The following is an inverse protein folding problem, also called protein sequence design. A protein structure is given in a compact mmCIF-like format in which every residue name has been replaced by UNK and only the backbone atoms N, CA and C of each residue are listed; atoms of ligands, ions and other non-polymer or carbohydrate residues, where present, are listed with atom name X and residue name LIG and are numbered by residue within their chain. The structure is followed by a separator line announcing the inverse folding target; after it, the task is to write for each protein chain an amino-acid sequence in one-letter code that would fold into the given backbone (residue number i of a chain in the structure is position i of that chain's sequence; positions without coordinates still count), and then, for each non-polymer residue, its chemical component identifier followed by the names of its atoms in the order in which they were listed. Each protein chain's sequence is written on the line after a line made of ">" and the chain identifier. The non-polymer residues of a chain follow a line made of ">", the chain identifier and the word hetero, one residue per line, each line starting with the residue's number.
data_IF_360687093126
#
_entry.id   IF_360687093126
#
_cell.length_a   1.000
_cell.length_b   1.000
_cell.length_c   1.000
_cell.angle_alpha   90.00
_cell.angle_beta   90.00
_cell.angle_gamma   90.00
#
_symmetry.space_group_name_H-M   'P 1'
#
loop_
_entity.id
_entity.type
_entity.pdbx_description
1 polymer ?
#
# COMPACT_ATOMS: atom_id res chain seq x y z
N UNK A 1 0.32 -10.86 -10.77
CA UNK A 1 1.81 -10.01 -10.26
C UNK A 1 1.65 -9.29 -8.69
N UNK A 2 2.81 -9.48 -8.38
CA UNK A 2 2.67 -8.64 -6.80
C UNK A 2 3.51 -8.12 -7.13
N UNK A 3 3.92 -7.06 -5.67
CA UNK A 3 5.02 -5.76 -5.58
C UNK A 3 6.22 -6.39 -5.22
N UNK A 4 7.39 -6.23 -5.09
CA UNK A 4 8.65 -6.16 -4.94
C UNK A 4 8.63 -6.22 -2.73
N UNK A 5 9.13 -7.62 -2.49
CA UNK A 5 8.69 -8.05 -1.08
C UNK A 5 9.74 -7.09 -0.17
N UNK A 6 9.43 -5.87 -0.56
CA UNK A 6 10.23 -4.77 0.65
C UNK A 6 9.76 -4.94 2.41
N UNK A 7 9.93 -5.83 3.31
CA UNK A 7 9.15 -5.64 4.32
C UNK A 7 9.24 -4.70 5.14
N UNK A 8 10.08 -3.15 5.26
CA UNK A 8 9.61 -2.49 5.55
C UNK A 8 8.87 -1.47 5.10
N UNK A 9 8.51 -1.96 3.35
CA UNK A 9 7.60 -0.77 3.15
C UNK A 9 5.73 -1.69 2.71
N UNK A 10 5.89 -2.82 3.91
CA UNK A 10 4.91 -3.59 3.70
C UNK A 10 4.25 -4.22 5.29
N UNK A 11 4.82 -3.43 6.57
CA UNK A 11 4.40 -3.97 8.07
C UNK A 11 2.84 -4.66 8.36
N UNK A 12 1.96 -4.32 7.66
CA UNK A 12 0.56 -5.32 7.81
C UNK A 12 0.60 -6.66 6.81
N UNK A 13 1.66 -6.53 6.30
CA UNK A 13 1.75 -8.40 5.09
C UNK A 13 3.15 -9.03 5.83
N UNK A 14 3.74 -8.30 6.86
CA UNK A 14 5.05 -9.18 7.27
C UNK A 14 5.06 -10.74 7.06
N UNK A 15 4.34 -10.78 8.11
CA UNK A 15 4.23 -12.52 8.35
C UNK A 15 3.64 -13.05 7.28
N UNK A 16 2.81 -13.05 6.53
CA UNK A 16 2.66 -13.12 5.13
C UNK A 16 4.00 -13.57 4.40
N UNK A 17 4.89 -12.29 3.96
CA UNK A 17 5.99 -12.02 3.21
C UNK A 17 7.08 -13.07 3.91
N UNK A 18 7.45 -13.84 5.16
CA UNK A 18 7.97 -14.33 5.71
C UNK A 18 7.69 -15.69 5.33
N UNK A 19 5.89 -16.30 5.90
CA UNK A 19 5.37 -17.60 5.62
C UNK A 19 6.14 -17.70 3.90
N UNK A 20 5.65 -16.93 2.95
CA UNK A 20 5.79 -17.22 1.69
C UNK A 20 7.94 -17.39 1.33
N UNK A 21 8.21 -16.25 1.70
CA UNK A 21 9.25 -16.81 1.59
C UNK A 21 10.26 -17.90 2.24
N UNK A 22 9.81 -18.71 3.26
CA UNK A 22 9.89 -19.66 3.88
C UNK A 22 9.59 -20.76 3.25
N UNK A 23 8.32 -20.60 2.28
CA UNK A 23 8.02 -21.76 1.64
C UNK A 23 9.17 -21.96 0.52
N UNK A 24 9.65 -20.72 -0.39
CA UNK A 24 10.29 -20.53 -1.36
C UNK A 24 11.97 -20.92 -0.95
N UNK A 25 12.07 -21.27 0.00
CA UNK A 25 13.42 -21.79 1.08
C UNK A 25 13.43 -22.97 1.04
N UNK A 26 12.22 -24.08 1.22
CA UNK A 26 12.10 -24.97 1.61
C UNK A 26 11.88 -25.92 0.42
N UNK A 27 11.17 -25.41 -0.85
CA UNK A 27 10.76 -25.64 -1.60
C UNK A 27 11.37 -24.97 -2.88
N UNK A 28 12.69 -25.22 -3.44
CA UNK A 28 13.84 -24.57 -4.55
C UNK A 28 13.07 -25.21 -5.72
N UNK A 29 12.45 -26.65 -5.49
CA UNK A 29 12.14 -26.85 -7.30
C UNK A 29 10.79 -26.36 -7.03
N UNK A 30 10.01 -26.98 -6.22
CA UNK A 30 8.41 -26.47 -6.07
C UNK A 30 8.03 -25.63 -6.03
N UNK A 31 8.42 -24.51 -5.82
CA UNK A 31 8.07 -23.30 -5.65
C UNK A 31 7.86 -22.78 -7.75
N UNK A 32 8.24 -23.73 -8.46
CA UNK A 32 7.98 -23.45 -10.14
C UNK A 32 6.94 -24.10 -10.44
N UNK A 33 6.51 -25.32 -9.60
CA UNK A 33 5.47 -26.01 -9.63
C UNK A 33 4.17 -25.70 -9.30
N UNK A 34 4.04 -24.01 -8.51
CA UNK A 34 3.40 -23.68 -7.81
C UNK A 34 2.80 -24.56 -6.49
N UNK A 35 4.07 -25.18 -5.48
CA UNK A 35 3.70 -25.62 -4.53
C UNK A 35 3.08 -24.42 -3.33
N UNK A 36 3.88 -22.73 -3.53
CA UNK A 36 3.62 -21.66 -3.16
C UNK A 36 2.46 -20.83 -3.06
N UNK A 37 1.76 -21.76 -4.29
CA UNK A 37 0.69 -20.59 -5.08
C UNK A 37 -0.30 -19.98 -3.69
N UNK A 38 -0.61 -20.87 -3.06
CA UNK A 38 -1.69 -20.39 -1.63
C UNK A 38 -1.22 -19.19 -0.72
N UNK A 39 0.06 -19.39 -0.69
CA UNK A 39 0.57 -18.25 0.21
C UNK A 39 0.66 -16.82 -0.63
N UNK A 40 0.98 -16.79 -2.03
CA UNK A 40 1.15 -15.95 -3.24
C UNK A 40 -0.22 -15.49 -3.43
N UNK A 41 -1.46 -16.43 -3.02
CA UNK A 41 -2.73 -15.71 -3.30
C UNK A 41 -3.19 -14.62 -2.00
N UNK A 42 -2.84 -15.02 -0.89
CA UNK A 42 -2.74 -14.36 0.21
C UNK A 42 -1.90 -13.12 0.75
N UNK A 43 -1.20 -13.38 -0.04
CA UNK A 43 0.15 -12.10 -0.13
C UNK A 43 -0.51 -11.16 -1.05
N UNK A 44 -1.09 -11.32 -2.35
CA UNK A 44 -2.02 -10.71 -2.95
C UNK A 44 -3.14 -9.62 -2.39
N UNK A 45 -3.71 -10.88 -1.91
CA UNK A 45 -4.88 -10.30 -1.06
C UNK A 45 -4.54 -9.14 0.06
N UNK A 46 -3.63 -9.43 1.10
CA UNK A 46 -2.75 -8.37 1.65
C UNK A 46 -2.45 -7.06 1.33
N UNK A 47 -1.66 -7.20 0.19
CA UNK A 47 -1.02 -5.91 -0.80
C UNK A 47 -2.09 -5.50 -1.46
N UNK A 48 -3.41 -5.79 -1.31
CA UNK A 48 -4.27 -5.04 -1.83
C UNK A 48 -4.99 -4.10 -1.13
N UNK A 49 -5.68 -5.02 0.03
CA UNK A 49 -5.85 -4.20 0.84
C UNK A 49 -5.15 -3.10 1.72
N UNK A 50 -4.00 -3.68 2.28
CA UNK A 50 -2.73 -2.08 2.29
C UNK A 50 -2.64 -1.08 1.32
N UNK A 51 -3.04 -1.09 0.12
CA UNK A 51 -2.94 -0.63 -0.92
C UNK A 51 -4.69 0.69 -0.82
N UNK A 52 -5.33 -0.62 -0.95
CA UNK A 52 -6.94 0.26 -0.42
C UNK A 52 -6.94 1.05 0.64
N UNK A 53 -5.78 0.87 1.71
CA UNK A 53 -6.11 1.71 3.54
C UNK A 53 -5.12 3.04 2.56
N UNK A 54 -3.98 2.80 2.67
CA UNK A 54 -3.15 3.69 1.97
C UNK A 54 -3.73 4.29 1.11
N UNK A 55 -4.40 4.16 0.24
CA UNK A 55 -5.47 5.40 -0.99
C UNK A 55 -6.25 5.85 -0.23
N UNK A 56 -6.89 5.78 0.98
CA UNK A 56 -7.91 6.51 1.78
C UNK A 56 -7.47 7.34 2.40
N UNK A 57 -6.79 6.86 3.17
CA UNK A 57 -5.46 8.15 3.70
C UNK A 57 -5.24 9.08 2.85
N UNK A 58 -4.45 8.92 1.60
CA UNK A 58 -4.17 9.90 1.13
C UNK A 58 -5.05 10.49 0.33
N UNK A 59 -5.88 10.51 0.22
CA UNK A 59 -7.41 11.11 -0.47
C UNK A 59 -8.15 11.58 0.55
N UNK A 60 -8.14 11.22 1.84
CA UNK A 60 -8.56 12.09 2.56
C UNK A 60 -7.54 13.62 3.39
N UNK A 61 -6.18 13.08 3.24
CA UNK A 61 -5.25 14.00 3.48
C UNK A 61 -5.19 15.23 2.37
N UNK A 62 -5.53 14.53 1.27
CA UNK A 62 -5.17 15.41 -0.05
C UNK A 62 -6.39 16.18 -0.31
N UNK A 63 -7.60 15.64 0.12
CA UNK A 63 -9.34 16.57 0.48
C UNK A 63 -8.64 17.57 1.28
N UNK A 64 -8.52 17.49 2.97
CA UNK A 64 -8.21 18.39 3.60
C UNK A 64 -6.98 19.65 3.53
N UNK A 65 -5.85 19.40 2.54
CA UNK A 65 -5.00 19.98 1.91
C UNK A 65 -5.74 21.14 0.57
N UNK A 66 -6.55 20.30 0.16
CA UNK A 66 -7.13 21.09 -1.19
C UNK A 66 -7.96 22.19 0.00
N UNK A 67 -9.00 22.03 0.51
CA UNK A 67 -9.80 22.41 1.29
C UNK A 67 -8.76 23.99 1.70
N UNK A 68 -7.88 23.43 2.73
CA UNK A 68 -7.26 24.58 3.23
C UNK A 68 -6.45 25.22 2.23
N UNK A 69 -5.84 25.04 0.96
CA UNK A 69 -5.44 25.87 0.02
C UNK A 69 -6.30 26.74 -0.97
N UNK A 70 -8.02 26.10 -0.47
CA UNK A 70 -8.74 27.18 -1.39
C UNK A 70 -9.29 28.15 -0.49
N UNK A 71 -8.94 27.52 0.66
CA UNK A 71 -9.30 29.14 1.99
C UNK A 71 -8.78 29.96 1.92
N UNK A 72 -6.87 29.27 1.71
CA UNK A 72 -5.71 30.55 2.13
C UNK A 72 -6.00 31.58 0.71
N UNK A 73 -6.58 30.85 -0.32
CA UNK A 73 -6.60 31.07 -1.90
C UNK A 73 -7.72 32.72 -2.08
N UNK A 74 -8.45 32.28 -1.14
CA UNK A 74 -10.24 33.44 -1.06
C UNK A 74 -9.66 34.23 0.21
N UNK A 75 -8.85 33.95 0.87
CA UNK A 75 -8.28 34.66 1.99
C UNK A 75 -7.21 36.10 1.20
N UNK A 76 -6.31 35.38 0.56
CA UNK A 76 -5.34 36.54 0.27
C UNK A 76 -6.21 36.88 -1.01
N UNK A 77 -7.48 36.58 -1.87
CA UNK A 77 -7.99 37.28 -3.19
C UNK A 77 -8.31 38.89 -2.62
N UNK A 78 -9.59 37.96 -1.02
CA UNK A 78 -9.97 39.47 -0.68
C UNK A 78 -9.43 40.77 0.21
N UNK A 79 -7.57 40.19 0.53
CA UNK A 79 -7.18 40.86 0.75
C UNK A 79 -6.23 41.52 0.07
N UNK A 80 -6.21 41.34 -1.13
CA UNK A 80 -5.63 42.21 -2.73
C UNK A 80 -6.75 42.96 -2.80
N UNK A 81 -7.96 43.03 -2.55
CA UNK A 81 -9.03 43.48 -3.19
C UNK A 81 -9.95 44.70 -2.23
N UNK A 82 -9.36 44.93 -1.02
CA UNK A 82 -9.35 46.09 -0.17
C UNK A 82 -7.91 46.38 0.08
#
# INVERSE_FOLDING_TARGET
>A
MHPPLTLHKHPMCAEIIEEFQKCHIDHPVAKFFGECTDLKIKLDRCFRQEKALKRKVNFEESKKLKERLQAYRKETAEQITE
#
